data_IF_482855540912
#
_entry.id   IF_482855540912
#
_cell.length_a   1.000
_cell.length_b   1.000
_cell.length_c   1.000
_cell.angle_alpha   90.00
_cell.angle_beta   90.00
_cell.angle_gamma   90.00
#
_symmetry.space_group_name_H-M   'P 1'
#
loop_
_entity.id
_entity.type
_entity.pdbx_description
1 polymer ?
#
# COMPACT_ATOMS: atom_id res chain seq x y z
N UNK A 1 13.40 -15.90 -5.48
CA UNK A 1 12.16 -17.10 -4.74
C UNK A 1 11.64 -16.34 -3.82
N UNK A 2 12.46 -15.87 -2.52
CA UNK A 2 11.98 -14.82 -1.36
C UNK A 2 11.33 -14.01 -1.36
N UNK A 3 11.56 -12.96 -2.31
CA UNK A 3 11.29 -11.55 -2.97
C UNK A 3 10.11 -11.97 -3.73
N UNK A 4 9.80 -12.99 -4.38
CA UNK A 4 9.14 -13.57 -5.49
C UNK A 4 7.25 -13.72 -4.62
N UNK A 5 7.92 -14.80 -3.36
CA UNK A 5 7.15 -14.95 -2.42
C UNK A 5 6.24 -14.20 -1.72
N UNK A 6 7.05 -13.22 -1.29
CA UNK A 6 6.73 -12.11 -0.50
C UNK A 6 5.95 -11.29 -1.31
N UNK A 7 6.27 -10.68 -2.54
CA UNK A 7 5.35 -10.28 -3.31
C UNK A 7 3.95 -10.92 -3.88
N UNK A 8 4.04 -12.22 -4.00
CA UNK A 8 2.81 -12.74 -3.97
C UNK A 8 2.00 -12.65 -2.75
N UNK A 9 2.74 -12.65 -1.68
CA UNK A 9 2.07 -12.66 -0.32
C UNK A 9 1.39 -10.74 -0.16
N UNK A 10 2.22 -10.02 -0.52
CA UNK A 10 1.50 -8.71 -0.75
C UNK A 10 0.34 -8.79 -1.67
N UNK A 11 0.21 -9.09 -2.96
CA UNK A 11 -0.89 -9.75 -3.96
C UNK A 11 -2.36 -10.45 -3.03
N UNK A 12 -1.75 -11.07 -1.79
CA UNK A 12 -3.17 -11.80 -1.24
C UNK A 12 -3.65 -10.79 -0.43
N UNK A 13 -2.49 -10.21 0.55
CA UNK A 13 -2.87 -8.78 1.77
C UNK A 13 -3.59 -7.91 1.48
N UNK A 14 -2.95 -6.82 -0.02
CA UNK A 14 -3.29 -5.72 -0.43
C UNK A 14 -5.28 -5.77 -0.62
N UNK A 15 -5.79 -6.87 -1.75
CA UNK A 15 -7.39 -7.12 -1.35
C UNK A 15 -7.86 -7.13 -0.17
N UNK A 16 -7.34 -7.73 0.65
CA UNK A 16 -7.90 -7.97 2.05
C UNK A 16 -7.94 -6.86 2.93
N UNK A 17 -6.70 -5.73 3.17
CA UNK A 17 -7.16 -4.77 4.19
C UNK A 17 -8.04 -3.62 2.78
N UNK A 18 -7.70 -3.38 1.63
CA UNK A 18 -8.62 -2.51 0.95
C UNK A 18 -10.35 -3.09 1.23
N UNK A 19 -10.78 -4.12 1.27
CA UNK A 19 -11.46 -4.20 1.59
C UNK A 19 -12.10 -3.79 2.86
N UNK A 20 -11.44 -4.18 4.16
CA UNK A 20 -12.00 -3.98 4.91
C UNK A 20 -11.73 -1.96 5.62
N UNK A 21 -10.86 -1.94 4.69
CA UNK A 21 -10.84 -0.17 5.09
C UNK A 21 -12.27 0.80 4.63
N UNK A 22 -12.31 -0.03 3.18
CA UNK A 22 -13.75 0.59 2.53
C UNK A 22 -14.94 -0.11 3.51
N UNK A 23 -15.05 -0.92 4.37
CA UNK A 23 -15.73 -1.51 5.08
C UNK A 23 -15.93 -0.34 6.28
N UNK A 24 -14.48 0.01 6.68
CA UNK A 24 -14.35 1.04 8.29
C UNK A 24 -15.06 2.19 7.48
N UNK A 25 -15.55 2.64 6.30
CA UNK A 25 -15.53 3.89 6.06
C UNK A 25 -17.18 3.98 6.31
N UNK A 26 -18.01 2.56 5.77
CA UNK A 26 -19.33 2.95 5.57
C UNK A 26 -19.75 2.59 7.52
N UNK A 27 -18.75 2.36 8.27
CA UNK A 27 -19.20 2.06 9.79
C UNK A 27 -19.17 3.10 10.26
N UNK A 28 -18.10 3.98 10.23
CA UNK A 28 -17.96 5.71 10.59
C UNK A 28 -19.53 6.52 11.17
N UNK A 29 -20.02 6.71 9.63
CA UNK A 29 -21.21 7.38 10.01
C UNK A 29 -22.13 6.65 10.69
N UNK A 30 -22.30 4.98 9.95
CA UNK A 30 -23.27 3.97 11.01
C UNK A 30 -22.65 2.96 11.83
N UNK A 31 -22.59 3.62 13.34
CA UNK A 31 -22.04 2.43 13.97
C UNK A 31 -23.08 1.17 14.46
N UNK A 32 -24.20 1.52 14.41
CA UNK A 32 -25.16 0.43 14.29
C UNK A 32 -25.17 -0.70 13.43
N UNK A 33 -23.97 -0.79 12.07
CA UNK A 33 -23.64 -1.73 11.53
C UNK A 33 -23.00 -2.48 12.07
N UNK A 34 -23.12 -3.16 13.12
CA UNK A 34 -22.26 -4.12 13.78
C UNK A 34 -22.76 -5.65 13.21
N UNK A 35 -21.62 -6.70 13.27
CA UNK A 35 -20.91 -7.75 13.31
C UNK A 35 -21.71 -8.90 11.93
N UNK A 36 -22.86 -8.56 11.71
CA UNK A 36 -23.12 -8.82 10.15
C UNK A 36 -22.63 -8.83 8.78
N UNK A 37 -21.34 -7.67 9.14
CA UNK A 37 -20.53 -7.37 8.21
C UNK A 37 -20.03 -8.35 7.13
N UNK A 38 -19.15 -9.44 8.16
CA UNK A 38 -18.51 -10.50 7.61
C UNK A 38 -18.63 -11.29 5.88
N UNK A 39 -20.03 -11.50 5.81
CA UNK A 39 -20.80 -11.49 4.59
C UNK A 39 -20.39 -10.83 4.04
N UNK A 40 -20.66 -9.38 4.12
CA UNK A 40 -20.53 -7.96 2.92
C UNK A 40 -19.19 -7.82 2.49
N UNK A 41 -17.69 -8.41 3.28
CA UNK A 41 -16.72 -8.86 2.85
C UNK A 41 -16.15 -9.17 1.71
N UNK A 42 -16.74 -10.64 2.06
CA UNK A 42 -16.50 -11.36 0.78
C UNK A 42 -17.50 -11.15 -0.48
N UNK A 43 -18.86 -10.54 -0.26
CA UNK A 43 -18.98 -10.31 -1.76
C UNK A 43 -18.38 -9.23 -2.53
N UNK A 44 -17.83 -8.25 -1.79
CA UNK A 44 -17.15 -7.39 -2.24
C UNK A 44 -15.67 -7.78 -2.66
N UNK A 45 -15.13 -8.48 -1.63
CA UNK A 45 -13.54 -9.57 -2.50
C UNK A 45 -14.32 -10.25 -3.83
N UNK A 46 -15.38 -11.04 -3.45
CA UNK A 46 -15.48 -11.62 -4.97
C UNK A 46 -16.01 -11.07 -6.01
N UNK A 47 -16.54 -9.93 -5.91
CA UNK A 47 -17.08 -9.29 -7.27
C UNK A 47 -16.03 -8.50 -7.52
N UNK A 48 -14.82 -7.79 -6.90
CA UNK A 48 -13.47 -7.41 -7.08
C UNK A 48 -12.36 -8.72 -7.94
N UNK A 49 -12.61 -9.74 -7.42
CA UNK A 49 -12.01 -10.95 -8.18
C UNK A 49 -12.67 -11.31 -9.47
N UNK A 50 -14.22 -11.59 -9.41
CA UNK A 50 -14.78 -11.87 -10.64
C UNK A 50 -14.77 -10.85 -11.65
N UNK A 51 -14.47 -9.77 -11.34
CA UNK A 51 -14.40 -8.19 -11.94
C UNK A 51 -13.31 -8.37 -12.99
N UNK A 52 -12.13 -8.77 -12.36
CA UNK A 52 -10.44 -9.19 -13.17
C UNK A 52 -10.86 -9.74 -14.28
N UNK A 53 -11.79 -10.36 -14.90
CA UNK A 53 -12.08 -10.93 -16.31
C UNK A 53 -12.12 -10.31 -16.93
N UNK A 54 -13.20 -8.99 -17.01
CA UNK A 54 -13.08 -7.87 -17.97
C UNK A 54 -11.68 -7.04 -18.44
N UNK A 55 -10.65 -7.47 -17.78
CA UNK A 55 -9.14 -7.27 -18.42
C UNK A 55 -8.70 -5.74 -18.53
N UNK A 56 -7.41 -5.86 -18.03
CA UNK A 56 -6.88 -4.46 -17.50
C UNK A 56 -7.09 -3.88 -18.74
N UNK A 57 -7.16 -3.97 -19.79
CA UNK A 57 -6.80 -3.17 -20.83
C UNK A 57 -8.33 -2.23 -21.19
N UNK A 58 -9.46 -2.43 -20.67
CA UNK A 58 -10.68 -1.64 -20.71
C UNK A 58 -10.56 -0.44 -19.16
N UNK A 59 -10.32 -1.34 -18.45
CA UNK A 59 -10.14 -0.82 -17.10
C UNK A 59 -9.18 -0.06 -16.52
N UNK A 60 -8.09 -0.28 -16.98
CA UNK A 60 -6.91 0.91 -17.22
C UNK A 60 -7.52 2.78 -16.99
N UNK A 61 -7.92 2.74 -18.76
CA UNK A 61 -8.66 4.15 -19.18
C UNK A 61 -9.55 5.06 -17.85
N UNK A 62 -10.52 3.80 -16.76
CA UNK A 62 -11.34 3.99 -15.66
C UNK A 62 -10.80 4.10 -14.51
N UNK A 63 -9.24 3.54 -14.40
CA UNK A 63 -8.60 3.85 -13.25
C UNK A 63 -7.90 5.19 -13.14
N UNK A 64 -7.14 5.53 -14.39
CA UNK A 64 -6.52 7.18 -14.48
C UNK A 64 -7.37 8.08 -13.87
N UNK A 65 -8.40 8.17 -14.06
CA UNK A 65 -9.35 9.68 -13.60
C UNK A 65 -9.92 9.23 -11.89
N UNK A 66 -9.85 8.11 -11.99
CA UNK A 66 -10.23 7.75 -10.27
C UNK A 66 -8.93 8.71 -9.11
N UNK A 67 -7.87 7.75 -9.72
CA UNK A 67 -6.47 7.90 -8.89
C UNK A 67 -6.37 10.08 -8.90
N UNK A 68 -5.90 10.08 -10.08
CA UNK A 68 -6.31 11.80 -10.42
C UNK A 68 -7.50 12.45 -9.24
N UNK A 69 -8.45 11.92 -9.32
CA UNK A 69 -9.83 12.25 -7.92
C UNK A 69 -9.00 12.32 -7.00
N UNK A 70 -8.82 11.00 -6.37
CA UNK A 70 -8.24 10.43 -5.46
C UNK A 70 -6.91 11.65 -4.53
N UNK A 71 -6.07 11.56 -6.22
CA UNK A 71 -4.59 12.37 -5.62
C UNK A 71 -4.97 14.21 -5.72
N UNK A 72 -6.08 14.44 -6.13
CA UNK A 72 -6.43 16.18 -6.01
C UNK A 72 -7.19 16.20 -4.85
N UNK A 73 -8.64 14.93 -4.52
CA UNK A 73 -9.74 15.35 -3.73
C UNK A 73 -9.06 15.43 -1.82
N UNK A 74 -8.13 14.14 -2.00
CA UNK A 74 -7.47 14.09 -0.38
C UNK A 74 -6.51 15.45 0.31
N UNK A 75 -5.62 16.11 -0.97
CA UNK A 75 -4.87 17.05 -0.72
C UNK A 75 -5.75 18.55 0.14
N UNK A 76 -6.29 18.55 -0.67
CA UNK A 76 -7.50 19.54 -0.61
C UNK A 76 -8.44 19.70 0.45
N UNK A 77 -8.85 18.30 1.07
CA UNK A 77 -9.40 18.02 2.24
C UNK A 77 -8.37 18.30 3.85
N UNK A 78 -6.76 17.99 3.19
CA UNK A 78 -5.63 18.13 3.88
C UNK A 78 -5.93 19.36 4.55
N UNK A 79 -5.56 20.07 3.39
CA UNK A 79 -5.51 21.75 3.45
C UNK A 79 -6.51 22.49 3.70
N UNK A 80 -8.09 22.54 3.77
CA UNK A 80 -8.59 22.88 4.71
C UNK A 80 -8.97 22.18 6.32
N UNK A 81 -8.29 20.73 6.45
CA UNK A 81 -7.77 20.53 7.71
C UNK A 81 -6.68 21.61 8.66
N UNK A 82 -5.53 21.50 7.98
CA UNK A 82 -4.73 22.10 8.62
C UNK A 82 -5.13 23.81 8.83
N UNK A 83 -5.94 24.53 7.88
CA UNK A 83 -6.19 26.05 7.93
C UNK A 83 -7.09 26.24 9.40
N UNK A 84 -8.20 25.34 9.67
CA UNK A 84 -9.12 24.91 10.61
C UNK A 84 -8.54 24.44 11.49
N UNK A 85 -7.81 23.91 11.82
CA UNK A 85 -7.46 22.66 13.45
C UNK A 85 -6.32 23.40 13.86
N UNK A 86 -4.69 23.26 12.75
CA UNK A 86 -4.13 23.51 13.09
C UNK A 86 -2.26 24.12 12.26
N UNK A 87 -2.71 25.69 11.87
CA UNK A 87 -1.78 25.84 10.91
C UNK A 87 -0.29 25.78 11.14
N UNK A 88 -0.02 25.43 11.94
CA UNK A 88 1.85 25.63 12.74
C UNK A 88 1.77 24.00 12.78
N UNK A 89 1.09 23.38 11.98
CA UNK A 89 1.62 21.52 12.08
C UNK A 89 2.99 21.47 10.88
N UNK A 90 2.87 22.34 10.13
CA UNK A 90 4.10 22.36 9.56
C UNK A 90 5.83 22.51 9.81
N UNK A 91 5.39 22.88 11.26
CA UNK A 91 6.90 22.65 12.12
C UNK A 91 7.02 21.48 11.78
N UNK A 92 6.43 20.19 12.53
CA UNK A 92 6.34 18.63 12.13
C UNK A 92 7.35 18.29 11.27
N UNK A 93 7.45 18.58 10.21
CA UNK A 93 8.49 18.18 9.16
C UNK A 93 9.76 18.48 9.25
N UNK A 94 10.01 19.22 10.57
CA UNK A 94 11.70 19.12 10.72
C UNK A 94 11.93 17.80 11.07
N UNK A 95 12.97 17.93 10.60
CA UNK A 95 13.92 16.52 10.89
C UNK A 95 14.29 16.59 13.14
N UNK A 96 14.05 17.67 13.36
CA UNK A 96 14.20 18.13 14.59
C UNK A 96 13.54 17.54 15.46
N UNK A 97 12.25 17.32 15.08
CA UNK A 97 10.59 17.04 16.23
C UNK A 97 10.70 15.11 15.79
N UNK A 98 11.31 14.54 14.48
CA UNK A 98 11.36 13.31 15.07
C UNK A 98 12.82 12.83 16.15
N UNK A 99 13.90 13.13 16.00
CA UNK A 99 15.27 13.48 16.76
C UNK A 99 15.03 13.36 18.60
N UNK A 100 14.05 14.49 18.82
CA UNK A 100 12.96 14.59 19.75
C UNK A 100 12.23 13.77 20.09
N UNK A 101 11.66 13.04 19.39
CA UNK A 101 10.10 12.35 19.56
C UNK A 101 11.14 11.06 19.90
N UNK A 102 12.23 10.44 19.29
CA UNK A 102 12.40 9.05 20.05
C UNK A 102 13.31 8.92 20.95
N UNK A 103 14.13 10.79 21.03
CA UNK A 103 14.85 10.99 22.53
C UNK A 103 13.57 10.70 23.57
N UNK A 104 12.86 11.26 23.42
CA UNK A 104 11.72 11.38 24.94
C UNK A 104 10.79 9.65 24.55
N UNK A 105 10.69 9.49 23.71
CA UNK A 105 9.62 7.60 24.13
C UNK A 105 10.71 6.74 23.91
N UNK A 106 12.15 6.97 23.50
CA UNK A 106 12.74 5.46 23.22
C UNK A 106 12.01 3.92 22.55
N UNK A 107 11.95 3.11 23.50
CA UNK A 107 11.29 2.17 22.96
C UNK A 107 10.02 2.10 22.86
N UNK A 108 9.08 2.92 23.28
CA UNK A 108 7.77 2.90 22.60
C UNK A 108 7.91 3.57 21.26
N UNK A 109 8.59 4.55 21.40
CA UNK A 109 8.57 5.65 19.41
C UNK A 109 8.99 4.34 18.72
N UNK A 110 9.87 3.67 19.24
CA UNK A 110 10.51 2.50 18.17
C UNK A 110 9.51 1.63 18.00
N UNK A 111 8.56 1.27 18.61
CA UNK A 111 7.54 0.35 18.29
C UNK A 111 6.07 0.91 17.57
N UNK A 112 6.36 1.85 17.29
CA UNK A 112 5.20 2.94 16.94
C UNK A 112 5.69 3.12 15.34
N UNK A 113 7.32 2.99 14.87
CA UNK A 113 7.51 2.91 13.45
C UNK A 113 6.95 1.55 12.99
N UNK A 114 6.34 0.45 13.69
CA UNK A 114 6.08 -0.21 13.00
C UNK A 114 4.62 -0.03 12.40
N UNK A 115 3.74 0.79 12.99
CA UNK A 115 2.80 1.50 12.54
C UNK A 115 2.81 2.06 11.13
N UNK A 116 3.82 3.14 11.26
CA UNK A 116 4.61 3.83 10.01
C UNK A 116 4.41 3.47 8.82
N UNK A 117 5.25 2.23 8.46
CA UNK A 117 5.53 1.43 7.43
C UNK A 117 4.53 1.27 6.68
N UNK A 118 3.77 1.24 6.94
CA UNK A 118 2.13 0.90 6.35
C UNK A 118 1.96 1.94 5.69
N UNK A 119 2.56 3.52 5.90
CA UNK A 119 2.57 4.34 5.00
C UNK A 119 3.46 4.63 3.70
N UNK A 120 4.37 3.65 3.57
CA UNK A 120 5.81 3.44 2.53
C UNK A 120 4.78 2.18 1.99
N UNK A 121 4.43 1.62 2.24
CA UNK A 121 3.67 0.36 1.44
C UNK A 121 3.49 0.66 -0.54
N UNK A 122 3.40 0.04 -1.22
CA UNK A 122 3.46 0.65 -2.58
C UNK A 122 4.46 1.14 -3.32
N UNK A 123 5.63 1.69 -2.63
CA UNK A 123 6.29 2.15 -3.15
C UNK A 123 7.23 0.98 -3.82
N UNK A 124 7.23 -0.45 -3.71
CA UNK A 124 7.88 -1.20 -3.87
C UNK A 124 6.97 -1.93 -5.10
N UNK A 125 5.56 -1.81 -5.57
CA UNK A 125 4.70 -2.04 -6.68
C UNK A 125 5.24 -0.85 -7.88
N UNK A 126 5.91 0.53 -7.35
CA UNK A 126 6.46 1.12 -8.41
C UNK A 126 7.33 0.44 -8.94
N UNK A 127 8.24 -0.14 -8.57
CA UNK A 127 9.37 -0.81 -9.15
C UNK A 127 9.03 -2.04 -9.92
N UNK A 128 8.21 -2.69 -9.37
CA UNK A 128 7.67 -3.82 -10.25
C UNK A 128 6.50 -3.94 -11.54
N UNK A 129 6.11 -3.02 -12.01
CA UNK A 129 5.56 -1.96 -12.94
C UNK A 129 6.39 -1.40 -14.12
N UNK A 130 7.87 -0.89 -14.00
CA UNK A 130 9.05 -0.26 -14.42
C UNK A 130 9.35 -0.99 -15.69
N UNK A 131 8.73 -1.94 -15.99
CA UNK A 131 8.77 -2.80 -17.73
C UNK A 131 7.38 -1.80 -18.61
N UNK A 132 6.99 -1.13 -17.85
CA UNK A 132 5.64 -0.41 -18.73
C UNK A 132 5.25 0.70 -18.67
N UNK A 133 6.17 1.85 -18.50
CA UNK A 133 6.54 3.11 -18.12
C UNK A 133 7.77 3.75 -18.23
N UNK A 134 8.12 4.93 -18.90
CA UNK A 134 9.49 5.42 -18.23
C UNK A 134 9.76 6.13 -17.70
N UNK A 135 11.12 5.98 -17.22
CA UNK A 135 11.69 6.44 -15.65
C UNK A 135 11.19 7.85 -15.39
N UNK A 136 11.10 8.79 -16.38
CA UNK A 136 10.68 10.16 -16.10
C UNK A 136 9.55 10.32 -15.56
N UNK A 137 8.94 9.76 -16.53
CA UNK A 137 7.01 9.48 -16.57
C UNK A 137 6.63 9.25 -14.76
N UNK A 138 7.44 8.25 -14.32
CA UNK A 138 7.74 7.61 -13.14
C UNK A 138 7.83 8.84 -11.84
N UNK A 139 8.85 9.17 -12.07
CA UNK A 139 9.74 10.50 -11.00
C UNK A 139 8.91 11.65 -11.46
N UNK A 140 8.44 12.10 -11.81
CA UNK A 140 7.21 13.56 -12.70
C UNK A 140 6.13 13.09 -11.46
N UNK A 141 5.65 12.16 -11.55
CA UNK A 141 4.48 11.66 -11.10
C UNK A 141 4.34 11.21 -9.63
N UNK A 142 5.11 11.13 -9.39
CA UNK A 142 5.75 10.63 -7.94
C UNK A 142 6.08 12.18 -7.45
N UNK A 143 6.79 13.03 -7.96
CA UNK A 143 7.52 13.88 -7.11
C UNK A 143 6.19 15.53 -7.19
N UNK A 144 5.81 15.58 -8.01
CA UNK A 144 4.76 16.50 -8.37
C UNK A 144 3.34 16.52 -7.67
N UNK A 145 3.01 14.96 -7.76
CA UNK A 145 1.57 14.57 -7.25
C UNK A 145 1.06 13.76 -6.35
N UNK A 146 1.79 12.51 -6.10
CA UNK A 146 1.97 11.84 -5.08
C UNK A 146 2.73 11.80 -3.87
N UNK A 147 3.60 12.56 -3.80
CA UNK A 147 4.24 12.95 -2.76
C UNK A 147 4.01 13.84 -1.75
N UNK A 148 3.55 15.30 -2.95
CA UNK A 148 2.97 16.15 -1.83
C UNK A 148 1.19 16.08 -1.38
N UNK A 149 1.11 15.28 -2.80
CA UNK A 149 -0.58 14.45 -2.09
C UNK A 149 -0.34 13.99 -0.51
N UNK A 150 0.80 12.59 -0.45
CA UNK A 150 0.50 12.31 0.79
C UNK A 150 1.15 12.91 2.17
N UNK A 151 1.61 14.31 1.68
CA UNK A 151 2.37 15.06 2.64
C UNK A 151 1.41 15.85 2.98
N UNK A 152 0.56 16.45 2.42
CA UNK A 152 -0.38 17.25 2.70
C UNK A 152 -1.59 16.43 3.28
N UNK A 153 -2.23 15.19 2.72
CA UNK A 153 -2.95 14.59 3.63
C UNK A 153 -2.86 14.14 5.08
N UNK A 154 -1.31 13.26 5.28
CA UNK A 154 -1.08 13.64 6.73
C UNK A 154 -0.95 14.17 7.52
N UNK A 155 -0.16 15.51 6.61
CA UNK A 155 -0.49 16.83 8.26
C UNK A 155 -1.78 17.29 8.48
N UNK A 156 -2.85 17.10 7.38
CA UNK A 156 -4.21 17.39 7.98
C UNK A 156 -4.88 16.76 8.38
N UNK A 157 -4.50 15.13 8.69
CA UNK A 157 -5.08 14.01 9.59
C UNK A 157 -4.40 15.06 10.85
N UNK A 158 -3.08 14.61 11.16
CA UNK A 158 -2.38 15.39 11.99
C UNK A 158 -2.66 16.52 12.52
N UNK A 159 -3.33 17.63 11.93
CA UNK A 159 -3.42 18.57 12.51
C UNK A 159 -5.16 18.38 13.49
N UNK A 160 -5.92 17.41 12.48
CA UNK A 160 -7.17 17.44 13.19
C UNK A 160 -7.36 16.55 14.39
N UNK A 161 -6.23 14.93 14.57
CA UNK A 161 -6.13 14.39 15.56
C UNK A 161 -5.23 15.29 16.90
N UNK A 162 -4.46 16.30 16.55
CA UNK A 162 -4.20 17.37 17.49
C UNK A 162 -4.98 18.07 18.30
N UNK A 163 -6.55 18.62 17.93
CA UNK A 163 -7.44 18.70 18.63
C UNK A 163 -8.65 17.73 19.40
N UNK A 164 -8.51 16.72 18.62
CA UNK A 164 -9.08 15.08 18.73
C UNK A 164 -8.70 14.34 18.57
N UNK A 165 -7.80 14.24 20.36
CA UNK A 165 -7.21 12.75 20.22
C UNK A 165 -7.92 11.55 20.25
N UNK A 166 -9.17 11.36 20.73
CA UNK A 166 -9.73 10.39 20.94
C UNK A 166 -10.38 9.32 19.33
N UNK A 167 -10.23 9.72 18.44
CA UNK A 167 -10.38 10.14 17.05
C UNK A 167 -10.02 9.08 16.16
N UNK A 168 -8.57 8.50 16.94
CA UNK A 168 -7.63 7.71 16.09
C UNK A 168 -7.91 6.83 15.35
N UNK A 169 -9.16 5.71 15.64
CA UNK A 169 -9.86 4.57 14.80
C UNK A 169 -10.03 5.23 14.01
N UNK A 170 -10.78 6.03 13.54
CA UNK A 170 -11.58 6.61 12.25
C UNK A 170 -10.74 7.79 11.57
N UNK A 171 -9.51 8.01 12.23
CA UNK A 171 -9.12 9.17 12.01
C UNK A 171 -9.08 9.94 10.33
N UNK A 172 -9.01 9.01 9.57
CA UNK A 172 -9.14 9.55 8.19
C UNK A 172 -10.30 9.70 7.99
N UNK A 173 -11.48 8.69 8.24
CA UNK A 173 -13.14 9.47 8.31
C UNK A 173 -13.32 10.83 8.69
N UNK A 174 -13.02 10.40 9.95
CA UNK A 174 -13.28 11.92 11.17
C UNK A 174 -12.47 13.01 10.40
N UNK A 175 -11.75 13.27 10.11
CA UNK A 175 -10.79 14.84 9.42
C UNK A 175 -11.81 15.44 8.52
N UNK A 176 -12.07 14.51 7.66
CA UNK A 176 -13.06 14.92 6.30
C UNK A 176 -14.62 15.82 6.67
N UNK A 177 -15.10 17.00 6.00
CA UNK A 177 -15.74 17.52 6.24
C UNK A 177 -17.35 16.50 5.94
N UNK A 178 -17.80 17.00 7.02
CA UNK A 178 -19.65 16.37 7.00
C UNK A 178 -20.43 16.42 5.45
N UNK A 179 -19.87 17.38 5.06
CA UNK A 179 -20.08 17.75 3.45
C UNK A 179 -19.63 17.31 2.16
N UNK A 180 -18.83 16.47 2.51
CA UNK A 180 -17.82 16.22 1.87
C UNK A 180 -17.74 14.27 1.87
N UNK A 181 -18.17 13.97 2.80
CA UNK A 181 -18.03 12.62 3.90
C UNK A 181 -18.21 11.36 2.41
N UNK A 182 -19.41 11.58 1.52
CA UNK A 182 -19.92 10.76 0.75
C UNK A 182 -19.16 10.60 -0.88
N UNK A 183 -18.89 11.94 -1.13
CA UNK A 183 -18.42 12.03 -2.30
C UNK A 183 -16.39 11.55 -2.29
N UNK A 184 -16.00 11.49 -0.87
CA UNK A 184 -14.52 11.11 -0.35
C UNK A 184 -14.74 9.67 -0.48
N UNK A 185 -15.47 9.30 0.25
CA UNK A 185 -15.55 7.79 0.94
C UNK A 185 -16.10 7.12 -0.21
N UNK A 186 -16.78 7.29 -1.66
CA UNK A 186 -17.03 6.48 -3.10
C UNK A 186 -15.58 7.01 -3.69
N UNK A 187 -14.49 7.95 -3.77
CA UNK A 187 -13.62 7.87 -4.19
C UNK A 187 -12.41 7.09 -3.32
N UNK A 188 -12.62 7.33 -2.37
CA UNK A 188 -11.85 6.33 -1.92
C UNK A 188 -11.73 4.62 -1.91
N UNK A 189 -12.95 4.07 -1.72
CA UNK A 189 -13.94 2.65 -2.18
C UNK A 189 -12.75 2.35 -3.87
N UNK A 190 -13.78 3.67 -4.57
CA UNK A 190 -12.94 3.20 -5.80
C UNK A 190 -11.40 2.93 -6.07
N UNK A 191 -10.76 4.11 -5.21
CA UNK A 191 -9.69 4.01 -5.42
C UNK A 191 -8.36 2.34 -4.66
N UNK A 192 -9.45 2.21 -3.43
CA UNK A 192 -8.59 0.78 -2.71
C UNK A 192 -9.17 -0.21 -3.81
N UNK A 193 -10.05 0.15 -4.53
CA UNK A 193 -10.53 -1.25 -5.27
C UNK A 193 -9.18 -1.18 -6.88
N UNK A 194 -8.87 0.11 -6.95
CA UNK A 194 -7.53 0.41 -8.37
C UNK A 194 -6.28 -0.40 -7.96
N UNK A 195 -5.92 -0.18 -6.50
CA UNK A 195 -4.79 -0.51 -5.78
C UNK A 195 -4.84 -2.18 -5.58
N UNK A 196 -5.71 -2.64 -5.66
CA UNK A 196 -5.98 -4.06 -5.42
C UNK A 196 -5.99 -4.53 -6.16
N UNK A 197 -6.54 -4.12 -7.76
CA UNK A 197 -6.26 -4.55 -8.96
C UNK A 197 -5.02 -4.73 -9.49
N UNK A 198 -4.32 -3.21 -9.12
CA UNK A 198 -2.90 -3.75 -9.67
C UNK A 198 -2.03 -4.32 -9.09
N UNK A 199 -2.35 -4.83 -7.84
CA UNK A 199 -1.31 -5.74 -7.07
C UNK A 199 -1.50 -7.26 -7.52
N UNK A 200 -2.78 -7.51 -7.86
CA UNK A 200 -3.25 -8.76 -8.71
C UNK A 200 -2.77 -9.11 -9.87
N UNK A 201 -2.91 -7.61 -10.50
CA UNK A 201 -2.00 -7.80 -11.87
C UNK A 201 -0.68 -7.84 -11.94
N UNK A 202 0.39 -7.39 -10.63
CA UNK A 202 1.46 -7.53 -10.69
C UNK A 202 1.94 -8.82 -10.38
N UNK A 203 0.96 -9.23 -9.38
CA UNK A 203 1.10 -10.81 -9.19
C UNK A 203 1.25 -12.04 -10.24
N UNK A 204 0.59 -11.93 -11.43
CA UNK A 204 0.06 -12.45 -12.56
C UNK A 204 1.70 -12.30 -13.29
N UNK A 205 1.99 -11.21 -13.50
CA UNK A 205 3.28 -11.17 -13.98
C UNK A 205 4.34 -11.56 -13.94
N UNK A 206 4.28 -11.34 -12.16
CA UNK A 206 5.49 -12.74 -11.35
C UNK A 206 5.56 -13.49 -11.75
N UNK A 207 4.28 -14.26 -11.62
CA UNK A 207 4.00 -15.74 -11.76
C UNK A 207 4.88 -16.06 -13.09
N UNK A 208 4.02 -15.01 -14.05
CA UNK A 208 4.71 -15.60 -15.40
C UNK A 208 6.19 -15.43 -15.78
N UNK A 209 6.88 -14.75 -15.31
CA UNK A 209 8.15 -14.61 -15.27
C UNK A 209 8.64 -15.42 -15.07
N UNK A 210 8.43 -16.24 -13.59
CA UNK A 210 8.69 -16.90 -12.41
C UNK A 210 8.41 -18.22 -13.49
N UNK A 211 7.53 -18.63 -14.28
CA UNK A 211 7.08 -19.55 -15.44
C UNK A 211 8.15 -19.75 -16.27
N UNK A 212 8.77 -18.41 -16.91
CA UNK A 212 9.53 -18.62 -17.80
C UNK A 212 11.29 -19.54 -17.51
N UNK A 213 11.30 -19.16 -16.25
CA UNK A 213 12.60 -19.26 -15.25
C UNK A 213 12.48 -20.95 -14.85
N UNK A 214 11.34 -21.53 -15.08
CA UNK A 214 10.86 -22.95 -14.94
C UNK A 214 11.55 -23.38 -13.51
N UNK A 215 10.88 -21.81 -12.37
CA UNK A 215 10.79 -21.84 -11.21
C UNK A 215 8.89 -22.43 -10.80
N UNK A 216 8.02 -22.23 -11.52
CA UNK A 216 7.05 -22.62 -11.50
C UNK A 216 5.87 -23.71 -12.41
N UNK A 217 5.16 -24.32 -11.87
CA UNK A 217 4.56 -25.54 -13.06
C UNK A 217 3.94 -24.47 -14.15
N UNK A 218 3.57 -24.64 -15.19
CA UNK A 218 3.05 -24.23 -16.14
C UNK A 218 1.47 -23.83 -16.19
N UNK A 219 1.42 -22.40 -16.19
CA UNK A 219 0.25 -21.68 -15.72
C UNK A 219 -0.70 -21.33 -17.39
N UNK A 220 -1.86 -21.61 -16.81
CA UNK A 220 -2.74 -20.49 -18.35
C UNK A 220 -2.54 -19.55 -18.21
N UNK A 221 -1.98 -18.78 -19.05
CA UNK A 221 -1.58 -17.08 -19.61
C UNK A 221 -2.69 -16.56 -20.07
N UNK A 222 -3.18 -16.16 -20.46
CA UNK A 222 -3.97 -15.53 -21.14
C UNK A 222 -3.74 -13.99 -21.22
N UNK A 223 -3.52 -13.76 -22.52
CA UNK A 223 -2.90 -12.11 -22.92
C UNK A 223 -4.15 -11.51 -23.45
N UNK A 224 -4.99 -10.63 -22.15
CA UNK A 224 -6.23 -9.38 -22.20
C UNK A 224 -6.21 -8.18 -23.13
N UNK A 225 -4.57 -8.24 -23.64
CA UNK A 225 -4.06 -6.97 -25.01
C UNK A 225 -4.02 -7.88 -26.06
N UNK A 226 -4.16 -7.65 -27.23
CA UNK A 226 -3.27 -7.62 -28.19
C UNK A 226 -2.31 -7.07 -28.53
N UNK A 227 -2.06 -5.32 -27.85
CA UNK A 227 -1.27 -4.32 -27.75
C UNK A 227 -0.37 -4.27 -26.74
N UNK A 228 -0.75 -5.20 -25.79
CA UNK A 228 0.44 -4.79 -24.75
C UNK A 228 0.99 -6.34 -24.19
N UNK A 229 1.93 -6.56 -24.31
CA UNK A 229 2.40 -8.00 -23.63
C UNK A 229 2.50 -7.94 -22.14
N UNK A 230 2.59 -7.11 -21.22
CA UNK A 230 2.44 -7.10 -19.94
C UNK A 230 0.88 -7.24 -19.32
N UNK A 231 0.03 -6.92 -20.14
CA UNK A 231 -1.37 -7.13 -19.67
C UNK A 231 -1.64 -8.81 -19.43
N UNK A 232 -1.27 -9.26 -18.18
CA UNK A 232 -1.49 -10.35 -18.14
C UNK A 232 -2.29 -11.25 -17.26
N UNK A 233 -3.70 -11.98 -18.00
CA UNK A 233 -4.44 -12.71 -17.32
C UNK A 233 -4.23 -13.78 -16.55
N UNK A 234 -3.90 -14.57 -15.39
CA UNK A 234 -4.10 -16.07 -15.36
C UNK A 234 -5.13 -16.44 -14.39
N UNK A 235 -6.63 -17.25 -14.98
CA UNK A 235 -7.76 -17.44 -14.30
C UNK A 235 -7.39 -18.77 -13.13
N UNK A 236 -6.40 -19.29 -13.49
CA UNK A 236 -6.30 -20.09 -12.63
C UNK A 236 -5.59 -19.57 -11.06
N UNK A 237 -4.54 -18.64 -11.29
CA UNK A 237 -4.29 -17.53 -10.25
C UNK A 237 -5.25 -17.03 -9.30
N UNK A 238 -6.26 -16.31 -10.32
CA UNK A 238 -7.17 -15.30 -9.90
C UNK A 238 -7.72 -16.22 -8.64
N UNK A 239 -8.24 -17.24 -8.96
CA UNK A 239 -8.92 -18.36 -8.42
C UNK A 239 -8.14 -18.16 -7.06
N UNK A 240 -6.72 -18.71 -7.26
CA UNK A 240 -5.86 -18.99 -6.13
C UNK A 240 -6.09 -17.74 -4.97
N UNK A 241 -5.48 -16.63 -5.59
CA UNK A 241 -5.39 -15.52 -4.75
C UNK A 241 -6.76 -14.78 -4.34
N UNK A 242 -8.18 -15.29 -4.95
CA UNK A 242 -9.38 -15.12 -4.15
C UNK A 242 -9.53 -15.43 -3.17
N UNK A 243 -9.64 -17.16 -3.17
CA UNK A 243 -9.38 -18.09 -2.04
C UNK A 243 -8.25 -17.76 -1.17
N UNK A 244 -6.93 -17.40 -1.33
CA UNK A 244 -6.33 -17.19 -0.14
C UNK A 244 -6.94 -16.01 0.76
N UNK A 245 -7.20 -14.46 0.05
CA UNK A 245 -7.40 -13.31 0.24
C UNK A 245 -8.78 -13.25 1.27
N UNK A 246 -9.89 -14.48 0.81
CA UNK A 246 -10.69 -15.12 2.04
C UNK A 246 -10.56 -15.43 3.05
N UNK A 247 -9.60 -16.64 2.97
CA UNK A 247 -8.90 -17.11 4.09
C UNK A 247 -8.09 -16.59 5.03
N UNK A 248 -7.29 -15.42 4.12
CA UNK A 248 -6.90 -14.23 5.69
C UNK A 248 -7.88 -13.61 6.07
N UNK A 249 -8.85 -12.78 5.20
CA UNK A 249 -10.23 -12.43 6.07
C UNK A 249 -10.61 -13.12 7.42
N UNK A 250 -11.10 -14.20 6.97
CA UNK A 250 -11.42 -15.35 7.98
C UNK A 250 -10.77 -15.41 9.03
N UNK A 251 -9.38 -15.76 8.65
CA UNK A 251 -8.45 -15.72 9.92
C UNK A 251 -8.24 -14.69 10.55
N UNK A 252 -7.92 -13.86 10.33
CA UNK A 252 -7.67 -12.45 11.09
C UNK A 252 -8.84 -11.40 11.81
N UNK A 253 -10.02 -11.70 10.85
CA UNK A 253 -11.45 -11.00 11.29
C UNK A 253 -11.03 -9.75 11.94
N UNK A 254 -10.01 -8.75 12.22
CA UNK A 254 -9.77 -7.60 12.22
C UNK A 254 -8.08 -7.08 11.07
N UNK A 255 -9.07 -5.58 10.87
CA UNK A 255 -7.76 -5.01 9.99
C UNK A 255 -6.90 -4.24 10.88
N UNK A 256 -6.78 -4.84 12.14
CA UNK A 256 -5.28 -4.50 12.61
C UNK A 256 -3.74 -5.60 12.66
N UNK A 257 -4.83 -6.55 13.06
CA UNK A 257 -4.22 -7.78 12.67
C UNK A 257 -3.69 -7.97 11.25
N UNK A 258 -4.33 -7.78 10.12
CA UNK A 258 -3.85 -8.15 8.69
C UNK A 258 -2.87 -7.22 8.17
N UNK A 259 -3.35 -5.61 8.99
CA UNK A 259 -1.92 -4.75 9.03
C UNK A 259 -0.53 -4.79 9.06
N UNK A 260 -0.76 -5.30 10.54
CA UNK A 260 0.58 -6.05 11.16
C UNK A 260 1.12 -7.19 10.31
N UNK A 261 0.27 -7.95 9.82
CA UNK A 261 1.01 -9.01 8.79
C UNK A 261 1.25 -8.44 7.73
N UNK A 262 0.74 -7.42 7.35
CA UNK A 262 0.75 -6.67 5.98
C UNK A 262 2.46 -6.08 6.31
N UNK A 263 2.40 -5.14 6.82
CA UNK A 263 3.80 -4.62 7.73
C UNK A 263 4.93 -5.22 7.36
N UNK A 264 4.91 -6.75 8.02
CA UNK A 264 6.13 -7.67 8.07
C UNK A 264 6.37 -7.94 6.09
N UNK A 265 5.28 -8.31 5.83
CA UNK A 265 5.56 -8.79 4.47
C UNK A 265 6.66 -8.22 3.76
N UNK A 266 5.71 -6.72 3.57
CA UNK A 266 6.08 -5.43 2.45
C UNK A 266 7.31 -5.13 3.22
N UNK A 267 8.06 -5.08 4.80
CA UNK A 267 9.30 -4.65 4.99
C UNK A 267 10.02 -5.52 4.97
N UNK A 268 9.85 -7.34 4.80
CA UNK A 268 11.08 -7.83 4.38
C UNK A 268 11.15 -7.43 2.63
N UNK A 269 10.09 -7.74 1.76
CA UNK A 269 10.24 -7.19 0.51
C UNK A 269 11.13 -6.16 0.37
N UNK A 270 10.89 -5.00 0.60
CA UNK A 270 11.89 -3.78 0.61
C UNK A 270 13.69 -4.19 1.31
N UNK A 271 13.55 -4.76 1.82
CA UNK A 271 15.17 -5.13 2.57
C UNK A 271 15.55 -6.45 1.50
N UNK A 272 14.73 -6.88 1.40
CA UNK A 272 15.26 -7.65 -0.34
C UNK A 272 15.85 -7.15 -1.81
N UNK A 273 14.77 -6.56 -1.52
CA UNK A 273 15.00 -5.64 -2.90
C UNK A 273 16.33 -4.66 -2.57
N UNK A 274 17.02 -4.30 -1.34
CA UNK A 274 17.92 -3.32 -1.43
C UNK A 274 19.15 -4.28 -1.11
N UNK A 275 18.98 -5.43 -0.55
CA UNK A 275 20.68 -6.56 -0.64
C UNK A 275 20.32 -7.50 -2.07
N UNK A 276 19.44 -7.40 -2.86
CA UNK A 276 18.96 -7.66 -4.66
C UNK A 276 20.09 -6.61 -5.48
N UNK A 277 19.24 -5.52 -5.38
CA UNK A 277 19.87 -4.24 -5.78
C UNK A 277 21.17 -4.01 -5.84
N UNK A 278 21.85 -3.64 -4.26
CA UNK A 278 23.47 -4.22 -3.57
C UNK A 278 24.31 -4.87 -5.02
N UNK A 279 23.49 -5.76 -4.81
CA UNK A 279 24.05 -6.88 -5.88
C UNK A 279 24.43 -6.64 -7.16
N UNK A 280 23.12 -5.89 -8.03
CA UNK A 280 22.90 -5.49 -9.35
C UNK A 280 23.89 -5.16 -9.54
N UNK A 281 24.27 -3.54 -8.67
CA UNK A 281 24.99 -2.69 -8.87
C UNK A 281 26.65 -3.07 -8.81
N UNK A 282 26.91 -3.73 -7.97
CA UNK A 282 28.11 -4.35 -7.97
C UNK A 282 28.62 -5.44 -9.13
N UNK A 283 27.72 -6.41 -9.60
CA UNK A 283 28.06 -7.20 -10.28
C UNK A 283 27.39 -7.19 -11.89
N UNK A 284 26.30 -6.17 -11.70
CA UNK A 284 26.31 -5.92 -13.85
C UNK A 284 26.36 -4.28 -13.64
N UNK A 285 26.15 -3.22 -13.15
CA UNK A 285 26.61 -2.22 -13.46
C UNK A 285 27.95 -1.56 -12.99
N UNK A 286 28.96 -2.21 -11.86
CA UNK A 286 30.08 -2.17 -11.88
C UNK A 286 30.40 -0.59 -11.02
N UNK A 287 29.53 -0.42 -10.66
CA UNK A 287 29.48 0.86 -9.90
C UNK A 287 30.23 0.91 -9.20
N UNK A 288 31.58 1.86 -8.39
CA UNK A 288 32.40 1.89 -7.65
C UNK A 288 31.70 1.76 -6.08
N UNK A 289 33.01 0.90 -5.36
CA UNK A 289 32.59 0.28 -4.03
C UNK A 289 31.98 1.39 -3.23
N UNK A 290 32.53 2.79 -3.56
CA UNK A 290 32.72 3.82 -2.27
C UNK A 290 31.03 4.36 -2.41
N UNK A 291 29.96 4.33 -3.59
CA UNK A 291 28.92 4.63 -3.86
C UNK A 291 27.84 3.37 -3.59
N UNK A 292 28.31 2.27 -4.25
CA UNK A 292 27.59 1.07 -3.52
C UNK A 292 27.27 1.02 -1.84
N UNK A 293 28.99 1.34 -0.90
CA UNK A 293 28.11 1.47 0.19
C UNK A 293 27.69 2.26 0.84
N UNK A 294 27.48 3.79 0.08
CA UNK A 294 26.62 4.45 0.60
C UNK A 294 25.56 4.21 0.52
N UNK A 295 24.84 3.93 -0.59
CA UNK A 295 23.44 3.27 -1.16
C UNK A 295 22.76 1.91 0.09
N UNK A 296 23.59 1.16 -0.02
CA UNK A 296 23.41 -0.22 0.93
C UNK A 296 23.40 0.46 2.94
N UNK A 297 24.34 1.19 3.07
CA UNK A 297 24.27 1.26 4.47
C UNK A 297 23.02 2.51 4.68
N UNK A 298 22.92 3.08 3.90
CA UNK A 298 21.50 4.44 3.92
C UNK A 298 20.19 3.98 3.93
N UNK A 299 20.51 2.68 2.71
CA UNK A 299 18.58 2.17 2.70
C UNK A 299 18.40 1.10 3.64
N UNK A 300 19.66 0.20 3.83
CA UNK A 300 19.94 -1.10 4.87
C UNK A 300 19.32 -0.63 6.44
N UNK A 301 20.03 0.68 6.77
CA UNK A 301 20.19 0.92 8.27
C UNK A 301 18.48 1.40 8.35
N UNK A 302 18.01 2.05 7.16
CA UNK A 302 16.58 2.99 7.50
C UNK A 302 15.43 1.75 7.48
N UNK A 303 15.68 0.60 6.62
CA UNK A 303 14.90 -0.61 6.32
C UNK A 303 14.84 -1.36 7.42
N UNK A 304 16.56 -1.65 7.82
CA UNK A 304 16.56 -2.59 9.09
C UNK A 304 15.84 -2.12 10.22
N UNK A 305 16.09 -0.80 10.55
CA UNK A 305 15.00 -0.20 12.16
C UNK A 305 13.72 0.05 11.88
N UNK A 306 13.13 0.14 10.69
CA UNK A 306 11.68 -0.26 10.12
C UNK A 306 11.63 -2.09 10.59
N UNK A 307 12.33 -2.38 10.10
CA UNK A 307 12.15 -4.47 9.29
C UNK A 307 12.06 -4.68 11.26
N UNK A 308 12.83 -4.26 12.42
CA UNK A 308 13.10 -4.36 13.72
C UNK A 308 12.06 -4.16 14.59
N UNK A 309 11.60 -2.91 14.10
CA UNK A 309 10.23 -2.05 15.04
C UNK A 309 8.91 -3.41 14.12
N UNK A 310 8.82 -3.76 13.10
CA UNK A 310 7.90 -4.43 12.38
C UNK A 310 7.52 -5.94 13.14
N UNK A 311 9.04 -6.58 13.12
CA UNK A 311 9.07 -8.28 13.26
C UNK A 311 8.37 -8.06 15.32
N UNK A 312 8.21 -7.00 15.76
CA UNK A 312 8.51 -7.18 17.14
C UNK A 312 6.57 -7.33 17.28
N UNK A 313 5.63 -7.76 15.97
CA UNK A 313 4.59 -7.55 16.14
C UNK A 313 3.65 -8.94 15.99
N UNK A 314 5.37 -9.67 15.19
CA UNK A 314 4.98 -11.16 14.88
C UNK A 314 4.03 -11.86 15.81
N UNK A 315 4.18 -11.89 17.35
CA UNK A 315 3.03 -12.21 18.58
C UNK A 315 1.39 -11.97 18.29
N UNK A 316 1.83 -10.70 17.84
CA UNK A 316 0.20 -9.83 17.87
C UNK A 316 -0.24 -10.46 16.24
N UNK A 317 0.09 -10.91 15.72
CA UNK A 317 -0.56 -11.30 14.33
C UNK A 317 0.37 -10.67 13.08
N UNK A 318 1.54 -10.85 13.56
CA UNK A 318 2.37 -10.38 11.87
C UNK A 318 2.77 -11.18 11.61
#
# INVERSE_FOLDING_TARGET
MLGTCMLIGDGILTPAISVLSAMEGIRAPFPSVSKSSVEAHYAVVLVLFLLQKFGTSRVSFMFSPIMGAWTLCTPLVGIYSIIQHYPSIFRALSPHYIFHFFWRNGKEGWLLLGGTVLCITGSEALFADLGHFNRSSIQIAFLLTIYPSLVLTYVGQTAYLIKNPNDHDDGFYKFIPTAMYWPIFIIATLAAAVASQSLISATFSVIKQSVVLDYFPRVKVVHTSSNKEGEVYSPEVNYILMILCVAVILSFGDGKDIGNAFGVVVSLVMLITTILLTLVMIMIWRTPPWLVAVYFFTFFTMEGVYSSAVLSKIPEGG
#
